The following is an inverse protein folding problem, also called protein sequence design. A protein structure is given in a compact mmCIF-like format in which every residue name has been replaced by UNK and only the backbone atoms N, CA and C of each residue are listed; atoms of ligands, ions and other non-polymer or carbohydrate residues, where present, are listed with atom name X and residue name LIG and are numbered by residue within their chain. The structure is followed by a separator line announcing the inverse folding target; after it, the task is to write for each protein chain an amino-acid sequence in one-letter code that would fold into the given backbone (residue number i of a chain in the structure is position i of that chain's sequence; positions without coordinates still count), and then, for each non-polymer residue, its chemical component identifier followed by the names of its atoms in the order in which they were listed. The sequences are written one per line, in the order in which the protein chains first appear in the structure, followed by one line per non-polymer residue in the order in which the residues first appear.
data_IF_408287543294
#
_entry.id   IF_408287543294
#
_cell.length_a   1.000
_cell.length_b   1.000
_cell.length_c   1.000
_cell.angle_alpha   90.00
_cell.angle_beta   90.00
_cell.angle_gamma   90.00
#
_symmetry.space_group_name_H-M   'P 1'
#
loop_
_entity.id
_entity.type
_entity.pdbx_description
1 polymer ?
#
# COMPACT_ATOMS: atom_id res chain seq x y z
N UNK A 1 -1.58 -25.47 -38.26
CA UNK A 1 -2.19 -25.21 -36.96
C UNK A 1 -1.92 -24.29 -36.31
N UNK A 2 -3.10 -23.59 -36.07
CA UNK A 2 -2.56 -22.44 -35.07
C UNK A 2 -1.47 -22.13 -34.39
N UNK A 3 -0.81 -21.27 -34.53
CA UNK A 3 0.84 -20.93 -33.50
C UNK A 3 0.24 -20.45 -32.28
N UNK A 4 0.75 -21.17 -31.43
CA UNK A 4 0.98 -21.01 -30.04
C UNK A 4 1.11 -19.32 -29.75
N UNK A 5 0.38 -19.47 -28.75
CA UNK A 5 0.31 -17.78 -28.18
C UNK A 5 1.07 -16.85 -28.35
N UNK A 6 2.66 -17.62 -27.72
CA UNK A 6 3.59 -17.22 -26.99
C UNK A 6 4.37 -16.80 -28.31
N UNK A 7 4.24 -17.17 -29.74
CA UNK A 7 4.32 -16.50 -30.60
C UNK A 7 3.82 -15.06 -31.06
N UNK A 8 2.64 -14.86 -30.93
CA UNK A 8 2.23 -13.51 -30.96
C UNK A 8 2.28 -12.35 -29.39
N UNK A 9 2.46 -13.06 -28.34
CA UNK A 9 2.72 -12.37 -27.24
C UNK A 9 3.92 -12.76 -26.53
N UNK A 10 4.85 -11.87 -26.30
CA UNK A 10 5.95 -12.18 -25.28
C UNK A 10 5.86 -11.89 -23.78
N UNK A 11 4.95 -13.17 -23.30
CA UNK A 11 5.27 -12.83 -21.35
C UNK A 11 6.59 -12.82 -21.00
N UNK A 12 6.93 -12.18 -20.11
CA UNK A 12 8.31 -12.70 -19.52
C UNK A 12 8.08 -13.56 -18.88
N UNK A 13 9.74 -14.51 -18.43
CA UNK A 13 10.06 -15.26 -18.00
C UNK A 13 10.61 -15.42 -16.65
N UNK A 14 10.64 -16.12 -15.98
CA UNK A 14 11.04 -16.37 -14.21
C UNK A 14 12.06 -15.65 -13.91
N UNK A 15 13.06 -16.02 -14.53
CA UNK A 15 14.47 -15.27 -14.96
C UNK A 15 14.23 -13.68 -14.90
N UNK A 16 13.72 -13.43 -16.01
CA UNK A 16 13.76 -12.02 -16.54
C UNK A 16 12.64 -10.99 -15.73
N UNK A 17 11.50 -11.16 -15.01
CA UNK A 17 11.10 -10.30 -13.93
C UNK A 17 11.50 -10.40 -12.63
N UNK A 18 12.49 -11.30 -12.10
CA UNK A 18 13.76 -11.49 -11.52
C UNK A 18 14.48 -10.93 -10.69
N UNK A 19 14.80 -10.52 -12.38
CA UNK A 19 16.17 -9.52 -12.39
C UNK A 19 15.39 -7.97 -12.20
N UNK A 20 14.51 -7.93 -12.85
CA UNK A 20 13.46 -6.41 -12.83
C UNK A 20 13.37 -5.99 -11.34
N UNK A 21 13.03 -6.86 -10.64
CA UNK A 21 12.49 -6.64 -9.25
C UNK A 21 13.51 -6.75 -8.41
N UNK A 22 14.69 -7.42 -8.62
CA UNK A 22 15.47 -7.37 -7.52
C UNK A 22 16.22 -6.66 -6.51
N UNK A 23 16.22 -5.57 -6.77
CA UNK A 23 15.73 -4.50 -5.82
C UNK A 23 15.02 -4.24 -4.62
N UNK A 24 13.63 -5.33 -4.83
CA UNK A 24 12.50 -4.97 -3.66
C UNK A 24 11.81 -6.00 -3.51
N UNK A 25 12.36 -7.46 -4.22
CA UNK A 25 11.42 -8.62 -3.81
C UNK A 25 12.97 -9.89 -4.25
N UNK A 26 13.15 -11.02 -3.47
CA UNK A 26 13.42 -11.78 -3.86
C UNK A 26 12.23 -12.83 -4.32
N UNK A 27 12.99 -13.73 -4.94
CA UNK A 27 11.97 -14.59 -5.81
C UNK A 27 12.64 -15.97 -5.76
N UNK A 28 12.05 -16.68 -5.07
CA UNK A 28 12.35 -18.21 -5.11
C UNK A 28 11.11 -19.22 -5.61
N UNK A 29 11.48 -19.90 -6.31
CA UNK A 29 10.27 -20.52 -6.98
C UNK A 29 10.52 -22.17 -6.79
N UNK A 30 10.27 -23.13 -6.38
CA UNK A 30 10.17 -25.13 -6.35
C UNK A 30 9.29 -25.51 -6.57
N UNK A 31 8.89 -26.21 -7.17
CA UNK A 31 7.61 -27.30 -7.24
C UNK A 31 6.28 -26.33 -7.70
N UNK A 32 6.61 -24.91 -8.61
CA UNK A 32 5.53 -24.69 -8.70
C UNK A 32 5.12 -22.80 -7.59
N UNK A 33 5.66 -23.59 -6.25
CA UNK A 33 5.34 -22.85 -5.30
C UNK A 33 6.22 -21.64 -5.17
N UNK A 34 5.56 -20.40 -5.64
CA UNK A 34 6.79 -19.25 -5.35
C UNK A 34 6.53 -18.43 -4.23
N UNK A 35 8.03 -18.00 -3.47
CA UNK A 35 7.86 -17.19 -2.27
C UNK A 35 8.42 -15.54 -2.95
N UNK A 36 7.42 -14.37 -2.60
CA UNK A 36 7.89 -13.38 -2.86
C UNK A 36 8.49 -12.75 -1.23
N UNK A 37 9.98 -12.48 -1.27
CA UNK A 37 9.87 -11.69 -0.09
C UNK A 37 10.24 -10.44 -0.05
N UNK A 38 9.49 -9.50 -0.08
CA UNK A 38 9.71 -8.19 0.21
C UNK A 38 11.12 -7.33 0.65
N UNK A 39 11.40 -6.29 0.27
CA UNK A 39 12.81 -6.11 0.81
C UNK A 39 13.36 -4.27 -0.28
N UNK A 40 14.12 -4.29 0.26
CA UNK A 40 14.38 -2.84 0.16
C UNK A 40 16.04 -3.03 -0.17
N UNK A 41 16.45 -3.30 -1.63
CA UNK A 41 18.22 -3.81 -1.63
C UNK A 41 18.42 -4.79 -1.09
N UNK A 42 19.14 -4.54 -0.42
CA UNK A 42 19.70 -5.86 0.70
C UNK A 42 19.48 -5.71 2.46
N UNK A 43 18.25 -4.89 2.52
CA UNK A 43 17.88 -5.03 4.02
C UNK A 43 15.88 -5.22 3.94
N UNK A 44 15.74 -5.21 5.14
CA UNK A 44 13.96 -5.05 5.13
C UNK A 44 13.30 -3.91 4.47
N UNK A 45 11.99 -4.59 3.93
CA UNK A 45 11.58 -3.48 2.78
C UNK A 45 11.27 -1.48 3.69
N UNK A 46 11.81 -0.63 2.96
CA UNK A 46 11.22 0.59 3.81
C UNK A 46 10.06 0.96 2.72
N UNK A 47 8.99 1.75 3.17
CA UNK A 47 7.87 2.03 2.50
C UNK A 47 7.93 3.66 1.77
N UNK A 48 7.63 3.67 0.62
CA UNK A 48 8.17 4.60 -0.35
C UNK A 48 7.39 4.29 -1.36
N UNK A 49 7.73 5.32 -2.63
CA UNK A 49 6.65 4.96 -3.52
C UNK A 49 7.11 4.13 -4.81
N UNK A 50 8.58 4.29 -4.58
CA UNK A 50 8.89 3.52 -5.19
C UNK A 50 8.92 1.49 -4.86
N UNK A 51 8.85 1.50 -3.56
CA UNK A 51 8.30 0.39 -3.20
C UNK A 51 6.65 0.02 -3.59
N UNK A 52 5.78 1.00 -3.23
CA UNK A 52 4.53 0.60 -3.61
C UNK A 52 4.46 0.28 -5.74
N UNK A 53 5.19 0.93 -6.34
CA UNK A 53 5.20 0.85 -7.54
C UNK A 53 5.69 -0.73 -7.58
N UNK A 54 6.70 -1.06 -7.11
CA UNK A 54 7.41 -2.42 -7.11
C UNK A 54 6.59 -3.27 -6.81
N UNK A 55 5.55 -3.27 -5.96
CA UNK A 55 4.19 -3.96 -5.18
C UNK A 55 3.45 -4.33 -6.57
N UNK A 56 2.89 -3.11 -6.91
CA UNK A 56 1.77 -3.28 -7.96
C UNK A 56 2.38 -3.74 -9.04
N UNK A 57 3.46 -3.83 -9.68
CA UNK A 57 4.02 -3.90 -11.11
C UNK A 57 4.15 -5.89 -10.72
N UNK A 58 5.06 -5.81 -9.40
CA UNK A 58 5.18 -7.08 -9.42
C UNK A 58 4.11 -8.17 -9.32
N UNK A 59 3.40 -7.88 -8.60
CA UNK A 59 2.29 -8.64 -8.63
C UNK A 59 1.21 -8.64 -10.30
N UNK A 60 1.14 -7.31 -11.03
CA UNK A 60 0.54 -7.94 -12.48
C UNK A 60 1.26 -8.92 -13.21
N UNK A 61 2.84 -8.55 -13.00
CA UNK A 61 3.85 -9.97 -13.90
C UNK A 61 3.65 -11.24 -13.04
N UNK A 62 3.31 -11.43 -11.65
CA UNK A 62 2.98 -12.63 -11.45
C UNK A 62 1.74 -13.12 -11.35
N UNK A 63 0.72 -12.74 -12.31
CA UNK A 63 -0.31 -13.14 -12.77
C UNK A 63 -0.23 -13.50 -13.84
N UNK A 64 0.71 -13.63 -14.61
CA UNK A 64 0.72 -14.01 -16.08
C UNK A 64 1.61 -14.99 -16.50
N UNK A 65 2.32 -15.18 -14.98
CA UNK A 65 3.38 -16.08 -15.03
C UNK A 65 2.46 -17.84 -14.85
N UNK A 66 2.47 -18.62 -15.62
CA UNK A 66 1.09 -19.73 -15.26
C UNK A 66 2.09 -20.76 -14.71
N UNK A 67 3.16 -20.98 -14.54
CA UNK A 67 4.01 -21.66 -13.60
C UNK A 67 4.05 -21.40 -12.35
N UNK A 68 3.95 -20.69 -11.76
CA UNK A 68 3.21 -20.10 -10.34
C UNK A 68 2.00 -20.62 -10.32
N UNK A 69 1.94 -21.88 -9.35
CA UNK A 69 1.01 -22.30 -9.21
C UNK A 69 -0.06 -21.93 -7.26
N UNK A 70 1.14 -21.30 -6.63
CA UNK A 70 0.98 -21.47 -5.03
C UNK A 70 1.91 -19.86 -4.80
N UNK A 71 1.17 -19.36 -4.14
CA UNK A 71 2.29 -18.12 -3.96
C UNK A 71 2.53 -17.32 -2.63
N UNK A 72 3.85 -17.71 -1.51
CA UNK A 72 3.72 -17.15 -0.70
C UNK A 72 4.51 -15.59 -0.68
N UNK A 73 3.92 -14.87 0.38
CA UNK A 73 4.39 -13.54 -0.22
C UNK A 73 4.81 -12.86 1.71
N UNK A 74 5.75 -12.33 1.76
CA UNK A 74 6.38 -12.26 2.97
C UNK A 74 7.58 -11.26 3.15
N UNK A 75 8.09 -10.61 4.37
CA UNK A 75 9.35 -9.49 4.06
C UNK A 75 10.74 -10.23 4.73
N UNK A 76 11.58 -9.23 4.38
CA UNK A 76 13.12 -9.39 4.92
C UNK A 76 13.35 -9.78 5.81
N UNK A 77 13.83 -10.58 6.86
CA UNK A 77 13.89 -10.17 8.41
C UNK A 77 12.83 -10.71 9.53
N UNK A 78 12.66 -9.88 10.49
CA UNK A 78 11.89 -10.19 11.69
C UNK A 78 10.98 -9.58 11.34
N UNK A 79 10.48 -8.91 10.88
CA UNK A 79 9.66 -7.63 10.74
C UNK A 79 8.55 -7.61 8.97
N UNK A 80 7.05 -7.29 9.18
CA UNK A 80 6.66 -6.69 7.95
C UNK A 80 7.15 -5.49 7.61
N UNK A 81 6.65 -4.44 7.72
CA UNK A 81 7.25 -3.36 7.33
C UNK A 81 7.43 -2.38 8.36
N UNK A 82 8.32 -1.80 8.61
CA UNK A 82 8.59 -0.42 10.25
C UNK A 82 9.39 0.76 9.87
N UNK A 83 9.46 1.03 8.66
CA UNK A 83 10.34 1.97 8.03
C UNK A 83 9.73 2.62 7.16
N UNK A 84 10.08 3.70 6.73
CA UNK A 84 9.39 4.38 5.50
C UNK A 84 10.97 5.55 5.15
N UNK A 85 10.79 4.90 3.86
CA UNK A 85 12.05 6.27 3.04
C UNK A 85 11.68 7.39 2.71
N UNK A 86 11.82 8.52 2.99
CA UNK A 86 11.41 9.61 2.70
C UNK A 86 11.95 10.01 1.25
N UNK A 87 13.26 9.64 1.11
CA UNK A 87 13.46 10.11 -0.34
C UNK A 87 13.09 9.32 -1.45
N UNK A 88 12.78 8.01 -1.16
CA UNK A 88 11.92 7.17 -2.08
C UNK A 88 10.70 7.76 -3.01
N UNK A 89 10.42 8.41 -2.00
CA UNK A 89 8.94 9.41 -2.37
C UNK A 89 9.20 10.47 -3.25
N UNK A 90 10.57 10.96 -3.13
CA UNK A 90 10.82 12.18 -4.28
C UNK A 90 11.20 11.86 -5.67
N UNK A 91 11.68 10.84 -5.30
CA UNK A 91 11.90 10.37 -6.83
C UNK A 91 10.72 9.49 -7.69
N UNK A 92 9.20 9.48 -6.77
CA UNK A 92 7.94 8.99 -7.44
C UNK A 92 7.41 9.66 -8.47
N UNK A 93 7.55 11.31 -8.07
CA UNK A 93 7.13 12.43 -8.87
C UNK A 93 7.54 13.63 -8.62
N UNK A 94 8.03 14.76 -9.61
CA UNK A 94 8.19 16.05 -8.99
C UNK A 94 7.16 16.52 -8.65
N UNK A 95 6.27 16.43 -9.71
CA UNK A 95 4.72 17.21 -9.27
C UNK A 95 4.20 16.39 -7.75
N UNK A 96 3.54 17.48 -7.04
CA UNK A 96 2.68 16.72 -6.22
C UNK A 96 1.33 16.08 -6.48
N UNK A 97 0.81 16.58 -7.76
CA UNK A 97 -0.80 16.25 -8.09
C UNK A 97 -0.03 14.90 -9.12
N UNK A 98 0.96 14.48 -9.71
CA UNK A 98 1.25 13.49 -10.36
C UNK A 98 1.50 12.19 -9.30
N UNK A 99 2.33 12.60 -8.28
CA UNK A 99 2.27 11.82 -7.44
C UNK A 99 1.41 10.89 -6.42
N UNK A 100 0.37 11.96 -6.30
CA UNK A 100 -0.75 11.22 -5.71
C UNK A 100 -1.92 10.66 -6.95
N UNK A 101 -1.61 11.11 -8.14
CA UNK A 101 -2.32 10.11 -9.01
C UNK A 101 -1.61 8.80 -9.26
N UNK A 102 -0.01 8.67 -9.34
CA UNK A 102 0.84 7.67 -9.45
C UNK A 102 0.64 6.69 -8.12
N UNK A 103 0.37 7.13 -7.18
CA UNK A 103 0.10 6.58 -5.62
C UNK A 103 -1.77 5.98 -6.00
N UNK A 104 -2.17 6.34 -6.20
CA UNK A 104 -3.93 6.30 -6.54
C UNK A 104 -3.43 5.12 -7.47
N UNK A 105 -3.34 4.86 -8.55
CA UNK A 105 -3.27 3.80 -9.30
C UNK A 105 -2.43 2.74 -8.65
N UNK A 106 -1.00 2.90 -8.50
CA UNK A 106 -0.05 1.77 -7.76
C UNK A 106 -1.35 0.89 -6.79
N UNK A 107 -1.87 1.36 -5.47
CA UNK A 107 -2.59 1.20 -4.89
C UNK A 107 -3.61 0.25 -5.19
N UNK A 108 -4.31 0.98 -5.82
CA UNK A 108 -5.90 0.22 -7.19
C UNK A 108 -5.15 -0.93 -7.51
N UNK A 109 -3.95 -0.86 -7.92
CA UNK A 109 -3.22 -2.18 -9.08
C UNK A 109 -3.10 -3.22 -8.11
N UNK A 110 -2.16 -2.77 -7.16
CA UNK A 110 -1.64 -3.65 -5.92
C UNK A 110 -2.99 -4.68 -5.32
N UNK A 111 -3.75 -3.97 -5.03
CA UNK A 111 -5.32 -4.65 -5.28
C UNK A 111 -6.07 -5.31 -5.91
N UNK A 112 -5.98 -4.62 -7.00
CA UNK A 112 -6.56 -5.24 -8.34
C UNK A 112 -6.06 -6.97 -8.54
N UNK A 113 -4.59 -6.88 -8.44
CA UNK A 113 -3.87 -7.77 -9.15
C UNK A 113 -3.95 -9.05 -7.95
N UNK A 114 -3.67 -9.08 -7.03
CA UNK A 114 -3.94 -9.81 -5.59
C UNK A 114 -5.16 -10.36 -5.80
N UNK A 115 -6.54 -9.52 -5.89
CA UNK A 115 -7.45 -10.10 -5.01
C UNK A 115 -8.23 -10.60 -6.68
N UNK A 116 -7.89 -9.89 -8.23
CA UNK A 116 -8.70 -10.23 -9.41
C UNK A 116 -8.07 -10.75 -10.16
N UNK A 117 -6.79 -10.60 -10.19
CA UNK A 117 -5.99 -11.13 -11.22
C UNK A 117 -4.69 -12.77 -10.80
N UNK A 118 -4.53 -12.88 -9.77
CA UNK A 118 -4.15 -13.60 -9.40
C UNK A 118 -5.09 -14.86 -9.21
N UNK A 119 -5.41 -15.90 -9.95
CA UNK A 119 -6.02 -16.80 -10.19
C UNK A 119 -5.42 -17.93 -8.99
N UNK A 120 -4.57 -18.07 -8.57
CA UNK A 120 -3.95 -19.35 -7.69
C UNK A 120 -3.75 -18.89 -6.28
N UNK A 121 -4.23 -19.96 -5.44
CA UNK A 121 -3.65 -19.95 -4.11
C UNK A 121 -2.78 -19.06 -3.60
N UNK A 122 -2.85 -18.26 -2.34
CA UNK A 122 -1.78 -16.94 -1.76
C UNK A 122 -1.76 -17.08 -0.41
N UNK A 123 -0.54 -17.58 0.38
CA UNK A 123 -0.59 -17.51 1.79
C UNK A 123 0.29 -16.10 2.14
N UNK A 124 0.03 -15.20 2.78
CA UNK A 124 0.38 -14.26 4.21
C UNK A 124 1.33 -15.15 4.68
N UNK A 125 2.52 -14.35 4.88
CA UNK A 125 3.10 -15.36 6.01
C UNK A 125 4.40 -13.64 6.85
N UNK A 126 3.32 -13.27 8.16
CA UNK A 126 4.10 -11.87 8.50
C UNK A 126 4.84 -12.43 9.19
N UNK A 127 6.24 -12.05 9.58
CA UNK A 127 7.36 -12.83 10.41
C UNK A 127 6.86 -12.03 11.54
N UNK A 128 6.80 -10.67 11.62
CA UNK A 128 6.86 -10.09 12.39
C UNK A 128 5.96 -8.71 12.78
N UNK A 129 6.23 -7.85 13.54
CA UNK A 129 5.45 -6.43 13.26
C UNK A 129 5.02 -5.93 12.26
N UNK A 130 4.57 -4.73 12.36
CA UNK A 130 4.56 -3.30 10.62
C UNK A 130 3.22 -3.48 10.38
N UNK A 131 3.45 -2.01 9.51
CA UNK A 131 1.97 -1.24 9.22
C UNK A 131 2.23 -2.33 7.42
N UNK A 132 1.63 -1.58 6.61
CA UNK A 132 1.19 -1.35 5.34
C UNK A 132 1.12 -3.55 5.08
N UNK A 133 0.32 -3.52 5.97
CA UNK A 133 0.03 -5.78 5.79
C UNK A 133 -1.07 -5.90 5.02
N UNK A 134 -1.70 -5.09 4.03
CA UNK A 134 -2.65 -5.11 3.07
C UNK A 134 -2.20 -6.67 1.97
N UNK A 135 -1.00 -6.36 1.78
CA UNK A 135 -0.76 -7.49 0.81
C UNK A 135 -0.43 -9.12 1.48
N UNK A 136 -0.51 -9.28 2.64
CA UNK A 136 -0.67 -10.37 3.30
C UNK A 136 -2.29 -10.63 3.62
N UNK A 137 -2.79 -9.63 4.09
CA UNK A 137 -4.33 -9.84 4.14
C UNK A 137 -5.25 -9.88 3.01
N UNK A 138 -4.44 -9.68 1.77
CA UNK A 138 -5.10 -9.75 0.56
C UNK A 138 -5.15 -11.39 0.14
N UNK A 139 -4.27 -12.42 0.93
CA UNK A 139 -4.02 -13.55 0.84
C UNK A 139 -5.30 -14.07 0.82
N UNK A 140 -5.35 -15.55 0.11
CA UNK A 140 -6.69 -16.58 0.50
C UNK A 140 -6.43 -16.82 2.01
N UNK A 141 -4.97 -17.32 2.85
CA UNK A 141 -4.56 -17.74 4.27
C UNK A 141 -3.64 -16.54 4.61
N UNK A 142 -4.00 -16.55 5.52
CA UNK A 142 -2.84 -15.48 6.26
C UNK A 142 -2.38 -16.01 7.93
N UNK A 143 -0.65 -16.15 7.83
CA UNK A 143 0.04 -16.41 8.60
C UNK A 143 0.69 -15.89 9.86
N UNK A 144 0.43 -15.18 11.18
CA UNK A 144 1.59 -14.28 11.46
C UNK A 144 2.14 -15.21 12.91
N UNK A 145 3.37 -14.41 13.38
CA UNK A 145 3.86 -14.86 14.28
C UNK A 145 3.40 -14.48 15.74
N UNK A 146 3.77 -14.70 16.66
CA UNK A 146 3.01 -14.65 18.26
C UNK A 146 3.47 -13.40 18.53
N UNK A 147 4.51 -12.47 17.79
CA UNK A 147 5.31 -11.33 18.30
C UNK A 147 4.46 -10.18 17.57
N UNK A 148 3.96 -10.75 16.47
CA UNK A 148 3.12 -9.69 15.63
C UNK A 148 2.25 -8.96 15.77
N UNK A 149 2.52 -7.10 15.56
CA UNK A 149 1.24 -6.69 15.54
C UNK A 149 1.24 -5.53 14.35
N UNK A 150 0.27 -5.49 14.00
CA UNK A 150 -0.22 -4.57 12.50
C UNK A 150 -0.84 -3.00 13.30
N UNK A 151 -0.60 -2.23 12.26
CA UNK A 151 -0.93 -1.10 13.15
C UNK A 151 -1.56 -0.31 11.66
N UNK A 152 -2.79 0.92 11.20
CA UNK A 152 -3.17 1.64 10.27
C UNK A 152 -2.81 3.02 11.02
N UNK A 153 -1.44 3.58 10.25
CA UNK A 153 -0.55 4.37 10.62
C UNK A 153 -1.16 5.84 10.02
N UNK A 154 -1.74 5.73 9.22
CA UNK A 154 -2.54 6.90 8.33
C UNK A 154 -3.27 7.85 9.21
N UNK A 155 -3.87 7.79 10.34
CA UNK A 155 -4.81 8.51 11.20
C UNK A 155 -3.25 9.50 12.12
N UNK A 156 -2.49 8.58 12.20
CA UNK A 156 -1.26 9.31 13.61
C UNK A 156 -0.71 10.54 12.30
N UNK A 157 -0.72 10.07 10.79
CA UNK A 157 -0.24 10.78 9.72
C UNK A 157 -0.69 11.35 9.05
N UNK A 158 -2.02 11.95 9.87
CA UNK A 158 -3.01 12.93 9.81
C UNK A 158 -3.80 12.51 8.00
N UNK A 159 -3.21 11.31 7.94
CA UNK A 159 -3.72 10.63 6.61
C UNK A 159 -5.41 10.03 6.72
N UNK A 160 -6.37 9.52 5.46
CA UNK A 160 -7.34 8.99 5.55
C UNK A 160 -6.63 7.44 5.10
N UNK A 161 -7.31 6.38 5.63
CA UNK A 161 -7.14 5.35 5.17
C UNK A 161 -7.66 4.14 4.18
N UNK A 162 -7.45 5.35 2.76
CA UNK A 162 -7.57 4.70 1.94
C UNK A 162 -7.08 3.77 0.91
N UNK A 163 -6.18 3.46 1.10
CA UNK A 163 -5.28 2.32 0.39
C UNK A 163 -5.67 0.95 0.20
N UNK A 164 -6.85 0.05 0.93
CA UNK A 164 -7.68 -0.62 1.32
C UNK A 164 -7.60 -1.36 2.27
N UNK A 165 -6.35 -0.59 3.83
CA UNK A 165 -6.45 -1.10 5.05
C UNK A 165 -7.57 -0.78 5.79
N UNK A 166 -8.51 0.57 5.29
CA UNK A 166 -10.11 0.81 6.39
C UNK A 166 -10.70 0.13 6.09
N UNK A 167 -11.01 -0.64 4.06
CA UNK A 167 -11.97 -1.64 4.14
C UNK A 167 -11.71 -2.97 4.79
N UNK A 168 -10.21 -3.63 4.49
CA UNK A 168 -10.20 -4.86 5.44
C UNK A 168 -10.17 -4.43 7.05
N UNK A 169 -9.33 -3.91 7.24
CA UNK A 169 -9.38 -3.71 8.90
C UNK A 169 -11.68 -3.35 9.09
N UNK A 170 -12.50 -3.06 8.62
CA UNK A 170 -14.04 -2.99 8.68
C UNK A 170 -14.59 -4.53 8.17
N UNK A 171 -13.83 -5.03 7.19
CA UNK A 171 -14.26 -6.20 6.70
C UNK A 171 -14.09 -7.12 7.85
N UNK A 172 -12.73 -7.32 8.32
CA UNK A 172 -12.32 -8.68 9.38
C UNK A 172 -12.44 -8.03 10.84
N UNK A 173 -13.03 -7.21 10.96
CA UNK A 173 -13.35 -6.62 12.99
C UNK A 173 -14.25 -6.37 12.68
N UNK A 174 -15.32 -6.32 11.46
CA UNK A 174 -16.68 -5.70 11.70
C UNK A 174 -16.65 -3.92 11.60
N UNK A 175 -17.50 -3.20 11.56
CA UNK A 175 -17.93 -1.67 11.21
C UNK A 175 -17.33 -0.92 12.62
N UNK A 176 -17.67 -1.41 13.65
CA UNK A 176 -17.51 -0.65 14.98
C UNK A 176 -15.74 -0.71 15.17
N UNK A 177 -15.49 -2.19 15.46
CA UNK A 177 -14.21 -2.03 15.66
C UNK A 177 -13.43 -1.95 14.78
N UNK A 178 -13.04 -2.19 13.08
CA UNK A 178 -12.35 -1.33 12.59
C UNK A 178 -12.56 -0.38 12.21
N UNK A 179 -13.53 0.56 12.69
CA UNK A 179 -13.69 2.10 12.56
C UNK A 179 -12.42 2.58 13.83
N UNK A 180 -12.76 1.58 14.71
CA UNK A 180 -11.89 1.97 15.91
C UNK A 180 -10.65 2.12 16.11
N UNK A 181 -10.18 1.17 15.47
CA UNK A 181 -8.29 1.27 14.89
C UNK A 181 -8.24 1.45 14.00
N UNK A 182 -8.78 1.84 12.71
CA UNK A 182 -8.46 3.22 12.06
C UNK A 182 -8.46 4.65 12.17
N UNK A 183 -9.42 4.92 13.46
CA UNK A 183 -9.23 6.38 13.44
C UNK A 183 -8.63 6.72 15.19
N UNK A 184 -7.95 5.78 15.66
CA UNK A 184 -7.24 5.28 16.59
C UNK A 184 -5.68 5.05 16.07
N UNK A 185 -5.45 4.56 15.38
CA UNK A 185 -3.98 4.05 14.96
C UNK A 185 -3.58 2.85 16.21
N UNK A 186 -4.50 2.61 16.90
CA UNK A 186 -3.87 0.96 17.89
C UNK A 186 -3.71 0.05 17.25
N UNK A 187 -2.15 -0.22 17.73
CA UNK A 187 -1.90 -1.50 17.11
C UNK A 187 -3.06 -2.86 17.21
N UNK A 188 -2.79 -4.23 16.85
CA UNK A 188 -3.95 -5.12 16.69
C UNK A 188 -2.87 -6.18 17.03
N UNK A 189 -2.67 -7.11 17.99
CA UNK A 189 -1.95 -8.24 18.25
C UNK A 189 -1.80 -9.44 17.16
N UNK A 190 -1.31 -9.72 17.46
CA UNK A 190 -1.34 -11.59 16.85
C UNK A 190 -2.76 -12.34 17.17
N UNK A 191 -3.13 -12.14 18.42
CA UNK A 191 -3.65 -12.67 19.42
C UNK A 191 -5.19 -12.20 19.15
N UNK A 192 -5.35 -11.24 19.27
CA UNK A 192 -6.21 -9.71 18.69
C UNK A 192 -6.48 -10.04 16.98
N UNK A 193 -5.66 -10.69 16.36
CA UNK A 193 -6.27 -10.60 14.92
C UNK A 193 -6.78 -12.48 14.84
N UNK A 194 -6.40 -13.20 15.62
CA UNK A 194 -6.71 -14.64 15.44
C UNK A 194 -8.29 -14.69 16.38
N UNK A 195 -8.68 -14.20 17.55
CA UNK A 195 -9.78 -14.08 17.43
C UNK A 195 -10.68 -13.33 16.93
N UNK A 196 -10.22 -12.27 16.19
CA UNK A 196 -11.12 -11.57 15.37
C UNK A 196 -11.45 -12.53 13.92
N UNK A 197 -10.64 -13.29 13.42
CA UNK A 197 -10.47 -14.16 12.23
C UNK A 197 -9.68 -13.71 11.56
N UNK A 198 -8.94 -12.68 11.27
CA UNK A 198 -8.15 -12.00 10.24
C UNK A 198 -7.01 -12.91 10.20
N UNK A 199 -6.47 -13.76 10.87
CA UNK A 199 -5.63 -14.82 10.26
C UNK A 199 -5.75 -15.84 10.84
N UNK A 200 -5.07 -16.64 9.66
CA UNK A 200 -5.68 -17.72 9.76
C UNK A 200 -4.80 -19.13 11.29
N UNK A 201 -3.56 -18.82 11.72
CA UNK A 201 -2.59 -19.16 12.53
C UNK A 201 -1.51 -18.00 12.95
N UNK A 202 -1.41 -18.33 13.92
CA UNK A 202 -0.43 -17.52 14.93
C UNK A 202 0.52 -18.88 15.59
N UNK A 203 2.07 -18.75 14.64
CA UNK A 203 3.04 -19.43 15.25
C UNK A 203 4.27 -18.57 16.03
N UNK A 204 4.88 -19.52 16.13
CA UNK A 204 6.42 -19.16 17.31
C UNK A 204 6.73 -18.14 16.15
N UNK A 205 7.21 -17.26 17.03
CA UNK A 205 8.27 -15.88 16.20
C UNK A 205 9.39 -17.02 15.26
N UNK A 206 9.72 -16.35 13.82
CA UNK A 206 10.60 -16.86 13.00
C UNK A 206 10.16 -17.86 12.21
N UNK A 207 8.47 -18.70 12.52
CA UNK A 207 7.98 -20.03 11.73
C UNK A 207 6.91 -19.94 11.00
N UNK A 208 6.80 -18.53 10.77
CA UNK A 208 5.48 -17.97 9.48
C UNK A 208 5.57 -18.69 8.21
N UNK A 209 7.32 -18.29 7.71
CA UNK A 209 7.42 -18.64 6.29
C UNK A 209 7.27 -20.25 6.27
N UNK A 210 8.28 -20.97 7.12
CA UNK A 210 8.20 -22.34 7.16
C UNK A 210 6.78 -22.56 7.28
N UNK A 211 5.90 -22.78 7.83
CA UNK A 211 4.68 -23.14 8.07
C UNK A 211 3.61 -22.87 6.45
N UNK A 212 3.96 -21.77 5.95
CA UNK A 212 3.39 -20.94 4.93
C UNK A 212 3.85 -22.13 3.94
N UNK A 213 5.15 -22.45 3.79
CA UNK A 213 5.60 -23.43 2.87
C UNK A 213 5.01 -25.29 3.48
N UNK A 214 5.14 -25.33 4.02
CA UNK A 214 3.97 -26.70 4.70
C UNK A 214 2.51 -26.58 4.18
N UNK A 215 1.93 -25.79 4.40
CA UNK A 215 0.40 -25.54 3.79
C UNK A 215 0.65 -25.62 2.20
N UNK A 216 1.89 -24.57 1.73
CA UNK A 216 1.50 -24.53 0.48
C UNK A 216 1.85 -26.47 -0.47
N UNK A 217 2.90 -27.07 0.34
CA UNK A 217 2.83 -28.80 0.03
C UNK A 217 1.79 -29.02 0.11
N UNK A 218 1.06 -29.25 0.79
CA UNK A 218 -0.17 -29.67 1.37
C UNK A 218 -1.26 -29.59 0.05
N UNK A 219 -1.53 -28.10 -0.44
CA UNK A 219 -2.34 -27.64 -1.30
C UNK A 219 -1.64 -28.05 -2.78
N UNK A 220 -0.40 -28.55 -2.80
CA UNK A 220 0.10 -28.76 -4.25
C UNK A 220 -0.24 -30.22 -4.11
N UNK A 221 -0.73 -31.13 -3.06
CA UNK A 221 -1.78 -32.49 -3.31
C UNK A 221 -2.73 -32.38 -3.78
N UNK A 222 -3.74 -31.50 -4.14
CA UNK A 222 -4.85 -31.20 -4.68
C UNK A 222 -4.53 -31.06 -6.15
N UNK A 223 -5.48 -31.65 -6.88
CA UNK A 223 -5.71 -30.78 -8.23
C UNK A 223 -5.51 -29.72 -8.78
N UNK A 224 -4.80 -29.17 -9.33
CA UNK A 224 -4.07 -27.59 -10.27
C UNK A 224 -5.63 -26.91 -10.19
N UNK A 225 -7.18 -27.06 -10.91
CA UNK A 225 -7.95 -26.92 -11.33
C UNK A 225 -8.92 -27.16 -9.70
N UNK A 226 -8.81 -27.47 -8.83
CA UNK A 226 -9.47 -27.99 -7.87
C UNK A 226 -9.23 -26.52 -6.89
N UNK A 227 -7.59 -26.65 -6.97
CA UNK A 227 -6.87 -25.33 -5.97
C UNK A 227 -7.60 -23.97 -6.23
N UNK A 228 -7.06 -23.79 -7.75
CA UNK A 228 -7.12 -22.43 -8.31
C UNK A 228 -8.87 -21.67 -8.15
N UNK A 229 -9.67 -23.04 -8.46
CA UNK A 229 -11.35 -22.29 -8.33
C UNK A 229 -12.05 -22.01 -6.90
N UNK A 230 -10.98 -23.14 -5.67
CA UNK A 230 -11.04 -22.88 -4.38
C UNK A 230 -10.55 -21.40 -4.03
N UNK A 231 -9.33 -20.84 -4.62
CA UNK A 231 -8.62 -19.57 -4.10
C UNK A 231 -9.58 -18.69 -4.77
N UNK A 232 -10.38 -18.82 -6.13
CA UNK A 232 -11.36 -17.96 -6.92
C UNK A 232 -12.45 -17.85 -5.68
N UNK A 233 -13.01 -18.62 -5.32
CA UNK A 233 -14.10 -18.79 -4.21
C UNK A 233 -13.90 -17.96 -2.99
N UNK A 234 -12.22 -18.59 -2.42
CA UNK A 234 -12.58 -17.54 -1.17
C UNK A 234 -12.07 -16.42 -1.04
N UNK A 235 -11.58 -15.50 -2.54
CA UNK A 235 -11.52 -14.28 -2.66
C UNK A 235 -12.57 -13.62 -2.87
N UNK A 236 -13.94 -14.03 -3.21
CA UNK A 236 -15.07 -13.41 -3.54
C UNK A 236 -15.56 -12.13 -2.20
N UNK A 237 -15.61 -12.81 -1.21
CA UNK A 237 -16.01 -11.53 -0.28
C UNK A 237 -15.31 -10.33 -0.57
N UNK A 238 -13.91 -10.00 -0.54
CA UNK A 238 -13.11 -9.52 -0.98
C UNK A 238 -13.49 -8.65 -2.60
N UNK A 239 -13.66 -9.34 -3.38
CA UNK A 239 -13.94 -8.71 -4.77
C UNK A 239 -15.01 -8.33 -4.81
N UNK A 240 -15.91 -8.76 -3.91
CA UNK A 240 -17.23 -7.64 -3.45
C UNK A 240 -16.94 -6.30 -3.15
N UNK A 241 -16.33 -6.01 -2.21
CA UNK A 241 -15.87 -5.40 -1.28
C UNK A 241 -15.29 -4.23 -1.96
N UNK A 242 -14.04 -4.50 -2.57
CA UNK A 242 -13.43 -3.47 -3.27
C UNK A 242 -13.69 -3.31 -4.98
N UNK A 243 -14.54 -4.22 -5.12
CA UNK A 243 -15.64 -3.59 -6.41
C UNK A 243 -16.72 -2.42 -6.27
N UNK A 244 -17.22 -2.62 -5.21
CA UNK A 244 -18.15 -1.61 -4.73
C UNK A 244 -17.58 -0.23 -4.42
N UNK A 245 -16.00 -0.06 -3.25
CA UNK A 245 -15.57 0.57 -2.74
C UNK A 245 -14.10 1.34 -2.57
N UNK A 246 -13.42 0.35 -2.63
CA UNK A 246 -11.58 0.46 -3.49
C UNK A 246 -11.59 2.10 -4.14
N UNK A 247 -12.36 2.31 -5.11
CA UNK A 247 -11.69 3.52 -5.63
C UNK A 247 -12.03 4.58 -4.58
N UNK A 248 -13.30 4.67 -4.26
CA UNK A 248 -13.90 5.74 -3.73
C UNK A 248 -12.56 6.07 -2.39
N UNK A 249 -12.18 5.04 -1.79
CA UNK A 249 -11.37 5.01 -0.33
C UNK A 249 -10.15 5.51 -0.84
N UNK A 250 -9.19 4.68 -2.13
CA UNK A 250 -7.96 5.42 -2.17
C UNK A 250 -8.28 7.00 -2.63
N UNK A 251 -9.53 7.57 -3.83
CA UNK A 251 -9.69 8.66 -3.90
C UNK A 251 -9.87 9.51 -2.71
N UNK A 252 -10.31 8.87 -1.64
CA UNK A 252 -10.14 9.74 -0.55
C UNK A 252 -8.93 10.38 0.26
N UNK A 253 -8.06 9.35 0.44
CA UNK A 253 -6.80 9.42 1.28
C UNK A 253 -5.76 10.19 -0.46
N UNK A 254 -6.19 10.39 -1.40
CA UNK A 254 -5.30 11.26 -1.83
C UNK A 254 -6.00 13.18 -1.70
N UNK A 255 -7.52 13.01 -1.90
CA UNK A 255 -7.61 13.81 -1.94
C UNK A 255 -7.60 14.71 -0.54
N UNK A 256 -6.97 13.76 0.70
CA UNK A 256 -7.11 14.55 1.94
C UNK A 256 -5.74 14.94 2.12
N UNK A 257 -5.15 13.92 1.40
CA UNK A 257 -3.29 14.42 1.23
C UNK A 257 -2.78 15.38 0.49
N UNK A 258 -4.09 15.90 -0.55
CA UNK A 258 -3.90 16.92 -1.40
C UNK A 258 -4.65 18.41 -0.55
N UNK A 259 -5.67 18.21 0.28
CA UNK A 259 -5.80 19.14 1.41
C UNK A 259 -4.66 19.40 2.16
N UNK A 260 -3.95 18.59 2.39
CA UNK A 260 -2.98 18.84 3.67
C UNK A 260 -2.22 19.83 2.96
N UNK A 261 -1.58 19.32 2.13
CA UNK A 261 -0.41 19.95 1.22
C UNK A 261 -0.87 21.58 0.69
N UNK A 262 -1.90 21.51 0.29
CA UNK A 262 -3.39 22.61 0.15
C UNK A 262 -2.43 23.63 1.27
N UNK A 263 -2.77 23.04 2.60
CA UNK A 263 -2.92 23.79 3.86
C UNK A 263 -1.35 24.08 4.36
N UNK A 264 -0.46 24.21 3.40
CA UNK A 264 0.78 23.89 3.98
C UNK A 264 1.32 22.87 4.99
N UNK A 265 0.39 22.01 5.36
CA UNK A 265 0.50 21.36 6.67
C UNK A 265 2.03 19.87 6.15
N UNK A 266 1.81 19.44 4.95
CA UNK A 266 2.92 18.29 4.37
C UNK A 266 3.38 19.72 3.17
N UNK A 267 4.83 19.39 3.36
CA UNK A 267 6.00 19.50 2.36
C UNK A 267 5.85 19.58 0.90
N UNK A 268 6.08 20.59 0.36
CA UNK A 268 5.64 20.04 -1.20
C UNK A 268 5.91 18.91 -2.07
N UNK A 269 7.31 18.09 -1.13
CA UNK A 269 7.80 17.14 -1.72
C UNK A 269 7.33 15.45 -0.73
N UNK A 270 6.71 16.14 0.45
CA UNK A 270 6.61 14.93 1.24
C UNK A 270 5.33 14.72 1.89
N UNK A 271 4.64 14.12 0.96
CA UNK A 271 2.80 13.64 1.80
C UNK A 271 3.46 12.45 2.70
N UNK A 272 5.27 12.05 2.78
CA UNK A 272 5.34 10.91 3.56
C UNK A 272 6.78 11.71 4.01
N UNK A 273 7.43 12.70 3.78
CA UNK A 273 8.18 13.10 5.24
C UNK A 273 7.40 14.01 5.78
N UNK A 274 6.46 13.37 6.55
CA UNK A 274 6.31 13.54 7.95
C UNK A 274 7.80 13.28 8.82
N UNK A 275 8.22 14.08 9.71
CA UNK A 275 9.21 14.51 10.34
C UNK A 275 9.49 12.60 10.68
N UNK A 276 11.12 12.71 10.37
CA UNK A 276 11.33 11.13 10.91
C UNK A 276 11.29 11.28 12.20
N UNK A 277 10.88 12.36 12.99
CA UNK A 277 10.80 12.34 14.64
C UNK A 277 9.09 11.84 14.39
N UNK A 278 8.70 11.87 13.82
CA UNK A 278 7.29 11.37 13.87
C UNK A 278 6.82 9.82 13.43
N UNK A 279 7.41 9.17 12.40
CA UNK A 279 7.59 7.53 12.21
C UNK A 279 8.37 7.12 13.23
N UNK A 280 9.44 8.16 13.29
CA UNK A 280 10.33 6.64 14.52
C UNK A 280 10.25 6.86 15.46
N UNK A 281 9.15 7.98 16.28
CA UNK A 281 9.43 8.11 17.78
C UNK A 281 7.79 7.87 18.20
N UNK A 282 6.98 7.68 17.21
CA UNK A 282 5.96 7.47 17.72
C UNK A 282 4.60 5.99 17.59
N UNK A 283 4.90 5.03 17.93
CA UNK A 283 4.16 4.08 18.60
C UNK A 283 3.25 5.38 19.97
N UNK A 284 3.60 6.29 19.93
CA UNK A 284 3.11 7.06 20.88
C UNK A 284 1.84 8.52 20.59
N UNK A 285 0.77 7.71 20.48
CA UNK A 285 -0.64 8.52 19.74
C UNK A 285 -0.90 10.26 20.65
N UNK A 286 0.12 10.06 22.20
CA UNK A 286 0.38 11.37 22.28
C UNK A 286 0.75 12.42 21.60
N UNK A 287 1.56 11.97 20.93
CA UNK A 287 2.22 12.62 19.93
C UNK A 287 1.86 13.37 18.33
N UNK A 288 0.43 12.73 18.21
CA UNK A 288 -0.63 13.15 17.73
C UNK A 288 -1.53 13.78 18.01
N UNK A 289 -1.50 14.17 19.26
CA UNK A 289 -2.79 14.73 20.22
C UNK A 289 -2.33 16.06 20.64
N UNK A 290 -0.95 16.34 20.81
CA UNK A 290 -0.49 17.60 20.48
C UNK A 290 -0.17 18.54 19.19
N UNK A 291 0.07 17.76 18.34
CA UNK A 291 -0.28 18.01 16.68
C UNK A 291 -1.27 18.80 16.74
N UNK A 292 -2.32 18.00 16.85
CA UNK A 292 -3.73 18.43 16.99
C UNK A 292 -4.12 19.35 17.78
N UNK A 293 -3.47 19.54 18.76
CA UNK A 293 -4.09 21.00 20.19
C UNK A 293 -2.84 22.09 19.75
N UNK A 294 -1.95 21.33 18.83
CA UNK A 294 -1.25 23.08 18.70
C UNK A 294 -1.85 23.65 17.23
N UNK A 295 -2.59 24.86 17.38
CA UNK A 295 -3.58 25.44 16.65
C UNK A 295 -2.09 25.77 15.47
N UNK A 296 -2.51 25.24 14.40
CA UNK A 296 -1.96 25.86 12.83
C UNK A 296 -1.13 27.15 13.05
N UNK A 297 0.26 26.99 12.95
CA UNK A 297 0.69 28.51 13.13
C UNK A 297 0.37 29.58 12.19
N UNK A 298 -0.86 30.79 12.90
CA UNK A 298 -1.08 31.30 11.54
C UNK A 298 -0.60 31.64 10.36
N UNK A 299 0.82 31.81 10.12
CA UNK A 299 1.29 32.20 9.23
C UNK A 299 1.12 30.58 7.99
N UNK A 300 0.69 29.34 8.40
CA UNK A 300 0.74 28.31 7.52
C UNK A 300 -0.67 28.66 6.96
N UNK A 301 -1.79 28.75 8.00
CA UNK A 301 -3.09 28.91 7.48
C UNK A 301 -2.98 30.35 6.70
N UNK A 302 -2.43 31.45 6.93
CA UNK A 302 -2.64 32.03 5.99
C UNK A 302 -1.89 32.16 4.79
N UNK A 303 -1.06 31.61 4.13
CA UNK A 303 -0.48 31.44 2.75
C UNK A 303 -1.80 30.70 2.43
N UNK A 304 -2.05 29.67 3.05
CA UNK A 304 -3.04 28.54 1.85
C UNK A 304 -4.10 29.65 1.77
N UNK A 305 -4.81 30.35 2.89
CA UNK A 305 -5.93 31.40 2.59
C UNK A 305 -5.95 32.47 1.79
N UNK A 306 -5.08 33.07 1.58
CA UNK A 306 -4.39 34.29 0.87
C UNK A 306 -4.23 33.83 -0.37
N UNK A 307 -3.37 32.69 -1.13
CA UNK A 307 -3.14 32.89 -2.68
C UNK A 307 -4.45 32.43 -3.34
N UNK A 308 -4.86 31.15 -2.91
CA UNK A 308 -6.15 30.80 -4.07
C UNK A 308 -7.29 32.25 -4.00
N UNK A 309 -7.07 32.68 -2.74
CA UNK A 309 -8.38 33.94 -2.87
C UNK A 309 -7.66 35.55 -2.97
N UNK A 310 -6.26 35.57 -3.43
CA UNK A 310 -6.26 36.47 -3.84
C UNK A 310 -6.30 36.34 -5.59
N UNK A 311 -6.70 35.21 -6.23
CA UNK A 311 -6.81 34.97 -7.74
C UNK A 311 -8.42 35.31 -8.12
N UNK A 312 -9.27 34.61 -6.53
CA UNK A 312 -10.74 34.64 -6.41
C UNK A 312 -10.61 36.42 -6.32
N UNK A 313 -10.22 36.74 -6.16
CA UNK A 313 -10.55 38.02 -5.90
C UNK A 313 -9.71 39.21 -7.04
N UNK A 314 -8.98 38.88 -7.49
CA UNK A 314 -8.24 39.51 -8.81
C UNK A 314 -9.54 39.46 -10.29
N UNK A 315 -9.86 37.93 -10.20
CA UNK A 315 -11.48 37.71 -10.71
C UNK A 315 -12.52 38.71 -10.65
N UNK A 316 -12.63 38.94 -9.25
CA UNK A 316 -13.95 39.58 -8.58
C UNK A 316 -13.94 41.23 -8.72
N UNK A 317 -12.26 41.27 -8.89
CA UNK A 317 -12.06 42.75 -8.94
C UNK A 317 -12.40 43.27 -10.45
N UNK A 318 -12.65 42.25 -11.50
CA UNK A 318 -12.83 42.50 -13.11
C UNK A 318 -11.30 42.35 -13.70
N UNK A 319 -10.25 42.00 -12.95
CA UNK A 319 -8.99 41.71 -13.78
C UNK A 319 -9.43 40.95 -14.71
N UNK A 320 -8.39 40.78 -15.70
CA UNK A 320 -8.36 40.08 -16.81
C UNK A 320 -7.68 38.96 -16.64
N UNK A 321 -7.80 37.99 -15.86
CA UNK A 321 -6.45 36.64 -15.43
C UNK A 321 -7.12 35.47 -16.57
N UNK A 322 -6.25 35.47 -17.45
CA UNK A 322 -6.28 34.46 -18.29
C UNK A 322 -5.54 33.27 -17.55
N UNK A 323 -7.01 32.41 -17.44
CA UNK A 323 -6.60 30.83 -16.37
C UNK A 323 -5.52 30.23 -17.56
N UNK A 324 -5.38 30.20 -18.91
CA UNK A 324 -5.00 29.31 -19.74
C UNK A 324 -3.34 30.19 -20.20
N UNK A 325 -3.20 31.14 -19.81
CA UNK A 325 -1.70 31.85 -19.35
C UNK A 325 -0.67 30.64 -19.25
N UNK A 326 0.01 30.80 -20.37
CA UNK A 326 1.59 29.54 -19.88
C UNK A 326 2.23 29.95 -19.21
N UNK A 327 2.62 31.40 -19.18
CA UNK A 327 3.49 32.12 -18.52
C UNK A 327 3.26 32.30 -17.09
N UNK A 328 2.03 32.19 -16.48
CA UNK A 328 1.21 32.30 -15.20
C UNK A 328 2.02 30.71 -14.54
N UNK A 329 1.80 30.43 -13.52
CA UNK A 329 1.61 29.02 -13.03
C UNK A 329 0.02 28.55 -12.97
N UNK A 330 -0.64 27.66 -13.76
CA UNK A 330 -2.07 27.37 -14.18
C UNK A 330 -2.81 26.55 -12.66
N UNK A 331 -1.73 26.22 -11.18
CA UNK A 331 -2.15 26.15 -10.05
C UNK A 331 -0.58 26.82 -9.34
N UNK A 332 -1.20 27.45 -8.12
CA UNK A 332 -0.69 27.83 -7.14
C UNK A 332 0.55 26.89 -7.06
N UNK A 333 0.53 25.85 -6.81
CA UNK A 333 1.07 24.38 -6.28
C UNK A 333 2.47 23.98 -7.95
N UNK A 334 2.17 24.62 -8.61
CA UNK A 334 3.37 24.17 -9.50
C UNK A 334 4.89 24.92 -8.90
N UNK A 335 5.56 23.94 -8.65
CA UNK A 335 7.15 24.38 -8.50
C UNK A 335 7.87 25.38 -8.89
N UNK A 336 7.98 26.42 -9.07
CA UNK A 336 9.44 27.17 -9.72
C UNK A 336 9.92 26.38 -10.12
N UNK A 337 10.03 25.97 -11.54
CA UNK A 337 11.68 25.56 -11.99
C UNK A 337 12.37 26.33 -11.26
N UNK A 338 13.61 25.59 -10.56
CA UNK A 338 14.98 26.16 -10.08
C UNK A 338 15.29 26.47 -11.36
N UNK A 339 16.24 27.77 -12.18
CA UNK A 339 16.49 28.50 -12.76
C UNK A 339 18.07 28.07 -12.99
#
# INVERSE_FOLDING_TARGET
MAKPLADYVKLPGFDEYKEWFKAFADLKREDGILQVTWKTNDGPMHHSGMSHRAMSQLTRVLSMDWENEIIIFTHLGDNWMIESDANGWETYSELPTQRFQHQYFDDTNLIKNMVFDLDVPTIGALPGPGFHWDSAFLCDVTICSDDCKIEVPHAQGGLVPGDGMGLMAQHYLGTKRGNYYMMTSRQITAQEMLQAGMVSEVVPKGKAVERAWEIARMWKTMPYENRTIMSNLAKRPLKKLFVEDLKLHTVSEQYGSLLRIAAGELGDTNAGQQDEKYISQTNDWRYCHDWMQQPPTCESWAGFRTKPFEWFKEVAEGKEVNPFDASKPVSPYRPKKAE
#
